data_IF_560948407302
#
_entry.id   IF_560948407302
#
_cell.length_a   1.000
_cell.length_b   1.000
_cell.length_c   1.000
_cell.angle_alpha   90.00
_cell.angle_beta   90.00
_cell.angle_gamma   90.00
#
_symmetry.space_group_name_H-M   'P 1'
#
loop_
_entity.id
_entity.type
_entity.pdbx_description
1 polymer ?
#
# COMPACT_ATOMS: atom_id res chain seq x y z
N UNK A 1 -14.80 -22.25 42.93
CA UNK A 1 -15.57 -23.06 41.44
C UNK A 1 -15.83 -21.71 41.24
N UNK A 2 -15.77 -21.23 39.55
CA UNK A 2 -16.27 -20.31 39.16
C UNK A 2 -18.06 -19.62 38.86
N UNK A 3 -17.93 -18.49 39.71
CA UNK A 3 -19.31 -18.26 39.80
C UNK A 3 -20.13 -17.85 38.25
N UNK A 4 -19.66 -17.70 37.90
CA UNK A 4 -20.32 -17.19 36.32
C UNK A 4 -19.44 -17.85 35.10
N UNK A 5 -19.04 -19.41 34.88
CA UNK A 5 -18.68 -19.81 33.01
C UNK A 5 -19.11 -19.28 32.43
N UNK A 6 -20.75 -19.31 32.37
CA UNK A 6 -21.54 -18.70 30.88
C UNK A 6 -20.33 -16.84 30.67
N UNK A 7 -20.79 -16.07 31.21
CA UNK A 7 -19.93 -14.93 31.17
C UNK A 7 -18.71 -14.95 30.65
N UNK A 8 -18.01 -15.73 31.04
CA UNK A 8 -16.34 -16.18 31.09
C UNK A 8 -15.90 -16.58 28.88
N UNK A 9 -16.82 -17.72 29.18
CA UNK A 9 -17.16 -18.53 27.89
C UNK A 9 -17.90 -17.24 26.99
N UNK A 10 -18.78 -16.33 27.11
CA UNK A 10 -19.07 -15.48 26.07
C UNK A 10 -18.10 -14.49 25.94
N UNK A 11 -17.07 -14.06 27.08
CA UNK A 11 -16.29 -13.25 26.60
C UNK A 11 -14.59 -13.32 25.85
N UNK A 12 -14.63 -14.69 26.32
CA UNK A 12 -13.48 -15.98 25.57
C UNK A 12 -14.40 -15.37 23.88
N UNK A 13 -15.24 -16.22 23.71
CA UNK A 13 -16.17 -16.28 22.29
C UNK A 13 -16.19 -15.21 21.73
N UNK A 14 -16.32 -13.53 22.55
CA UNK A 14 -16.33 -12.26 21.78
C UNK A 14 -14.83 -11.75 21.21
N UNK A 15 -13.82 -12.37 22.22
CA UNK A 15 -12.18 -12.07 22.01
C UNK A 15 -11.92 -12.91 20.38
N UNK A 16 -12.37 -13.97 20.60
CA UNK A 16 -12.43 -15.07 19.55
C UNK A 16 -12.64 -14.46 18.15
N UNK A 17 -14.22 -14.38 18.31
CA UNK A 17 -14.85 -13.56 16.47
C UNK A 17 -14.17 -12.07 16.81
N UNK A 18 -13.92 -11.55 17.94
CA UNK A 18 -13.07 -10.03 17.04
C UNK A 18 -11.53 -10.34 16.83
N UNK A 19 -10.69 -11.47 17.10
CA UNK A 19 -9.51 -11.83 16.06
C UNK A 19 -10.21 -12.26 14.81
N UNK A 20 -11.06 -13.00 15.02
CA UNK A 20 -11.16 -14.02 13.23
C UNK A 20 -11.51 -12.63 12.29
N UNK A 21 -12.68 -11.52 13.02
CA UNK A 21 -13.09 -10.34 12.18
C UNK A 21 -12.03 -9.97 11.83
N UNK A 22 -11.15 -9.49 12.65
CA UNK A 22 -10.74 -8.72 12.44
C UNK A 22 -9.59 -9.45 11.22
N UNK A 23 -9.00 -10.39 11.24
CA UNK A 23 -8.50 -11.21 10.48
C UNK A 23 -8.98 -11.39 8.74
N UNK A 24 -10.18 -11.46 9.04
CA UNK A 24 -11.24 -11.78 7.69
C UNK A 24 -10.77 -10.16 7.43
N UNK A 25 -11.02 -9.47 7.66
CA UNK A 25 -11.32 -7.64 6.88
C UNK A 25 -10.13 -7.32 6.72
N UNK A 26 -8.88 -7.88 7.12
CA UNK A 26 -7.87 -7.71 7.27
C UNK A 26 -7.09 -8.25 5.65
N UNK A 27 -7.35 -9.82 5.92
CA UNK A 27 -7.31 -10.41 4.50
C UNK A 27 -7.80 -9.92 3.71
N UNK A 28 -8.87 -9.36 3.42
CA UNK A 28 -9.72 -9.23 2.61
C UNK A 28 -9.64 -7.88 1.92
N UNK A 29 -9.42 -7.09 2.76
CA UNK A 29 -8.57 -5.65 2.15
C UNK A 29 -7.27 -5.63 1.35
N UNK A 30 -6.18 -6.75 1.75
CA UNK A 30 -4.55 -7.01 1.15
C UNK A 30 -5.67 -7.75 0.10
N UNK A 31 -6.26 -8.88 -0.27
CA UNK A 31 -6.18 -9.27 -1.40
C UNK A 31 -7.22 -7.91 -2.61
N UNK A 32 -8.08 -7.17 -2.21
CA UNK A 32 -8.55 -5.91 -2.88
C UNK A 32 -7.52 -4.94 -3.23
N UNK A 33 -6.28 -4.84 -2.34
CA UNK A 33 -5.48 -4.05 -2.72
C UNK A 33 -4.52 -5.36 -3.76
N UNK A 34 -4.34 -5.88 -3.65
CA UNK A 34 -3.16 -6.74 -4.21
C UNK A 34 -4.37 -6.15 -5.71
N UNK A 35 -5.63 -6.47 -5.52
CA UNK A 35 -6.65 -6.91 -7.29
C UNK A 35 -6.32 -5.53 -7.27
N UNK A 36 -6.30 -3.97 -7.14
CA UNK A 36 -6.10 -2.70 -7.20
C UNK A 36 -5.01 -2.25 -7.86
N UNK A 37 -4.00 -2.76 -7.32
CA UNK A 37 -2.40 -2.66 -8.12
C UNK A 37 -2.34 -3.44 -9.25
N UNK A 38 -2.82 -5.06 -9.22
CA UNK A 38 -3.05 -5.58 -10.73
C UNK A 38 -3.57 -5.03 -11.89
N UNK A 39 -4.40 -4.52 -11.47
CA UNK A 39 -5.60 -3.40 -11.91
C UNK A 39 -4.90 -2.10 -12.92
N UNK A 40 -4.34 -1.30 -11.83
CA UNK A 40 -3.30 -0.03 -12.13
C UNK A 40 -1.84 -0.23 -13.15
N UNK A 41 -1.28 -1.71 -13.00
CA UNK A 41 -0.32 -2.16 -14.12
C UNK A 41 -0.82 -2.64 -14.96
N UNK A 42 -2.18 -2.89 -15.20
CA UNK A 42 -2.59 -4.15 -16.58
C UNK A 42 -2.93 -2.17 -17.39
N UNK A 43 -3.54 -1.37 -16.94
CA UNK A 43 -3.73 -0.35 -17.14
C UNK A 43 -2.31 0.47 -17.78
N UNK A 44 -1.85 0.43 -16.68
CA UNK A 44 -0.42 1.27 -17.15
C UNK A 44 0.87 0.64 -18.23
N UNK A 45 0.46 -0.73 -18.53
CA UNK A 45 0.96 -1.53 -19.50
C UNK A 45 0.10 -1.22 -20.44
N UNK A 46 -0.92 -1.25 -20.71
CA UNK A 46 -2.26 -1.25 -21.83
C UNK A 46 -1.69 0.61 -22.49
N UNK A 47 -1.46 1.95 -21.24
CA UNK A 47 -1.44 2.32 -22.03
C UNK A 47 -0.22 2.88 -22.41
N UNK A 48 0.82 2.25 -21.91
CA UNK A 48 1.95 2.41 -22.55
C UNK A 48 2.67 1.40 -23.93
N UNK A 49 1.61 0.86 -23.92
CA UNK A 49 1.35 0.37 -25.31
C UNK A 49 0.57 0.56 -26.52
N UNK A 50 -0.16 1.42 -26.29
CA UNK A 50 -1.25 2.63 -26.62
C UNK A 50 -0.26 3.97 -27.43
N UNK A 51 0.60 4.29 -26.38
CA UNK A 51 1.61 5.79 -26.53
C UNK A 51 3.01 5.12 -27.73
N UNK A 52 3.13 4.09 -27.18
CA UNK A 52 4.34 3.43 -28.14
C UNK A 52 3.79 2.90 -29.86
N UNK A 53 2.77 2.62 -29.65
CA UNK A 53 2.18 2.84 -31.44
C UNK A 53 2.07 3.77 -32.16
N UNK A 54 1.29 4.92 -30.81
CA UNK A 54 0.92 6.53 -31.57
C UNK A 54 2.65 7.08 -31.58
N UNK A 55 3.92 6.62 -30.93
CA UNK A 55 5.14 7.09 -31.22
C UNK A 55 5.65 6.50 -32.49
N UNK A 56 5.54 5.44 -32.50
CA UNK A 56 5.72 4.37 -33.77
C UNK A 56 5.18 5.07 -34.93
N UNK A 57 4.01 5.47 -34.96
CA UNK A 57 3.48 5.74 -36.30
C UNK A 57 3.58 7.42 -36.56
N UNK A 58 3.79 8.27 -35.43
CA UNK A 58 4.43 9.63 -35.83
C UNK A 58 6.02 9.80 -36.06
N UNK A 59 6.70 9.02 -35.41
CA UNK A 59 8.08 8.69 -36.24
C UNK A 59 8.16 8.44 -37.87
N UNK A 60 7.21 7.10 -38.29
CA UNK A 60 7.05 6.55 -39.11
C UNK A 60 6.25 7.99 -40.81
N UNK A 61 5.59 8.95 -39.80
CA UNK A 61 4.91 9.85 -40.50
C UNK A 61 6.25 10.75 -40.35
N UNK A 62 7.01 11.31 -39.70
CA UNK A 62 8.47 12.24 -40.10
C UNK A 62 8.90 12.60 -41.33
N UNK A 63 8.54 13.81 -42.12
CA UNK A 63 9.27 13.82 -43.04
C UNK A 63 10.55 13.98 -43.31
N UNK A 64 11.41 14.19 -42.27
CA UNK A 64 12.51 14.30 -42.79
C UNK A 64 13.52 13.32 -41.00
N UNK A 65 14.72 12.78 -40.64
CA UNK A 65 15.14 12.32 -39.96
C UNK A 65 15.43 13.60 -38.90
N UNK A 66 15.41 14.96 -38.83
CA UNK A 66 15.01 15.85 -37.72
C UNK A 66 13.99 15.88 -37.25
N UNK A 67 12.70 15.67 -37.91
CA UNK A 67 11.32 15.64 -37.48
C UNK A 67 11.35 14.51 -36.67
N UNK A 68 11.46 13.10 -37.21
CA UNK A 68 11.69 11.66 -36.36
C UNK A 68 12.19 11.86 -35.23
N UNK A 69 13.50 12.54 -34.96
CA UNK A 69 14.11 12.96 -33.67
C UNK A 69 13.53 13.61 -32.52
N UNK A 70 12.76 14.53 -33.52
CA UNK A 70 12.07 15.53 -32.23
C UNK A 70 10.85 14.65 -32.02
N UNK A 71 10.13 13.83 -32.56
CA UNK A 71 9.14 13.15 -32.11
C UNK A 71 9.45 12.12 -31.27
N UNK A 72 10.52 11.25 -31.76
CA UNK A 72 11.16 10.63 -30.35
C UNK A 72 11.62 11.30 -28.82
N UNK A 73 12.14 13.00 -29.29
CA UNK A 73 12.52 13.25 -28.37
C UNK A 73 10.50 13.64 -27.32
N UNK A 74 10.04 13.80 -28.13
CA UNK A 74 8.65 14.44 -27.58
C UNK A 74 7.78 13.23 -26.51
N UNK A 75 8.23 11.45 -27.01
CA UNK A 75 8.09 10.91 -26.25
C UNK A 75 8.65 10.69 -24.53
N UNK A 76 9.37 11.11 -23.96
CA UNK A 76 10.32 11.47 -22.97
C UNK A 76 9.06 12.08 -22.07
N UNK A 77 8.17 13.01 -22.63
CA UNK A 77 7.56 13.32 -21.80
C UNK A 77 6.17 12.97 -20.98
N UNK A 78 5.41 11.97 -21.95
CA UNK A 78 4.56 11.31 -21.67
C UNK A 78 4.78 10.20 -20.25
N UNK A 79 6.12 9.84 -20.30
CA UNK A 79 6.91 8.23 -19.88
C UNK A 79 7.12 9.35 -18.46
N UNK A 80 7.38 10.32 -18.27
CA UNK A 80 7.36 11.14 -17.03
C UNK A 80 6.13 11.53 -16.21
N UNK A 81 4.95 12.08 -17.11
CA UNK A 81 3.87 12.19 -15.99
C UNK A 81 3.21 10.91 -15.92
N UNK A 82 3.25 9.53 -16.93
CA UNK A 82 2.91 8.17 -16.54
C UNK A 82 3.47 7.93 -14.89
N UNK A 83 4.77 7.70 -14.81
CA UNK A 83 5.56 7.40 -13.76
C UNK A 83 4.77 8.36 -12.36
N UNK A 84 5.11 9.47 -12.50
CA UNK A 84 3.95 10.62 -11.81
C UNK A 84 2.46 9.82 -11.27
N UNK A 85 1.88 9.57 -11.90
CA UNK A 85 0.30 9.35 -12.50
C UNK A 85 0.08 7.92 -11.58
N UNK A 86 1.51 7.20 -12.21
CA UNK A 86 1.09 5.14 -11.21
C UNK A 86 1.51 5.95 -10.15
N UNK A 87 2.42 6.44 -9.42
CA UNK A 87 2.87 6.59 -8.22
C UNK A 87 1.51 7.39 -7.47
N UNK A 88 1.13 8.25 -7.67
CA UNK A 88 0.04 9.02 -7.34
C UNK A 88 -1.35 7.86 -7.02
N UNK A 89 -1.67 6.86 -8.28
CA UNK A 89 -2.71 6.12 -7.96
C UNK A 89 -2.23 4.96 -6.59
N UNK A 90 -0.81 4.45 -6.80
CA UNK A 90 -0.40 3.80 -5.85
C UNK A 90 -0.52 4.20 -4.46
N UNK A 91 -0.06 5.71 -3.89
CA UNK A 91 -0.24 6.07 -2.76
C UNK A 91 -1.53 6.28 -2.08
N UNK A 92 -3.23 6.53 -3.31
CA UNK A 92 -4.18 6.34 -2.74
C UNK A 92 -4.50 4.90 -2.52
N UNK A 93 -4.16 3.74 -3.11
CA UNK A 93 -4.32 2.75 -2.85
C UNK A 93 -3.75 2.32 -1.32
N UNK A 94 -2.50 3.08 -1.33
CA UNK A 94 -2.28 2.41 0.56
C UNK A 94 -2.95 3.20 1.52
N UNK A 95 -3.23 4.40 0.83
CA UNK A 95 -3.59 5.08 2.19
C UNK A 95 -5.12 5.17 2.11
N UNK A 96 -6.03 4.28 1.24
CA UNK A 96 -7.36 3.59 1.62
C UNK A 96 -7.33 2.50 2.29
N UNK A 97 -6.34 1.23 2.35
CA UNK A 97 -6.01 0.53 3.28
C UNK A 97 -5.67 1.26 4.31
N UNK A 98 -4.86 2.06 4.68
CA UNK A 98 -4.30 2.80 6.20
C UNK A 98 -5.74 2.82 6.93
N UNK A 99 -6.54 3.67 5.55
CA UNK A 99 -7.52 4.22 6.31
C UNK A 99 -8.83 3.10 6.92
N UNK A 100 -8.95 2.56 6.12
CA UNK A 100 -10.12 1.05 6.47
C UNK A 100 -9.28 0.53 7.34
N UNK A 101 -7.84 0.28 7.83
CA UNK A 101 -7.52 -0.72 8.99
C UNK A 101 -7.64 -0.28 9.53
N UNK A 102 -7.33 1.20 9.91
CA UNK A 102 -7.45 2.19 11.22
C UNK A 102 -8.74 2.11 11.41
N UNK A 103 -9.98 2.37 11.06
CA UNK A 103 -11.17 2.77 11.35
C UNK A 103 -12.06 1.54 11.58
N UNK A 104 -11.51 0.35 11.29
CA UNK A 104 -12.10 -1.27 11.22
C UNK A 104 -11.07 -1.83 12.50
N UNK A 105 -10.23 -1.14 13.18
CA UNK A 105 -9.17 -1.28 14.07
C UNK A 105 -10.09 -0.06 15.27
N UNK A 106 -10.64 1.10 14.92
CA UNK A 106 -10.80 1.61 16.17
C UNK A 106 -12.39 1.74 16.46
N UNK A 107 -13.26 1.32 15.33
CA UNK A 107 -14.59 0.57 15.57
C UNK A 107 -14.73 -0.45 16.76
N UNK A 108 -13.70 -1.52 16.60
CA UNK A 108 -14.15 -2.78 17.36
C UNK A 108 -13.44 -2.50 18.42
N UNK A 109 -12.37 -1.57 19.06
CA UNK A 109 -11.55 -1.19 20.39
C UNK A 109 -12.95 -0.50 20.91
N UNK A 110 -13.62 0.54 20.31
CA UNK A 110 -14.80 1.32 21.02
C UNK A 110 -15.86 0.27 21.12
N UNK A 111 -16.08 -0.22 20.47
CA UNK A 111 -17.03 -1.61 20.64
C UNK A 111 -17.25 -2.73 22.43
N UNK A 112 -15.44 -3.21 21.94
CA UNK A 112 -15.00 -3.94 22.80
C UNK A 112 -15.00 -3.31 24.45
N UNK A 113 -14.46 -2.08 24.55
CA UNK A 113 -14.80 -1.20 25.57
C UNK A 113 -15.88 -0.90 25.77
N UNK A 114 -16.67 -0.56 25.50
CA UNK A 114 -18.23 -0.49 25.82
C UNK A 114 -18.64 -2.19 26.43
N UNK A 115 -18.66 -3.06 25.32
CA UNK A 115 -18.65 -4.09 25.91
C UNK A 115 -18.24 -4.90 27.06
N UNK A 116 -16.52 -4.94 27.19
CA UNK A 116 -16.42 -4.84 28.72
C UNK A 116 -15.92 -3.87 29.76
N UNK A 117 -16.27 -2.49 29.85
CA UNK A 117 -16.46 -1.85 30.57
C UNK A 117 -17.89 -1.84 31.60
N UNK A 118 -18.82 -2.87 30.78
CA UNK A 118 -20.50 -2.92 31.21
C UNK A 118 -20.19 -4.46 31.70
N UNK A 119 -19.83 -5.17 31.62
CA UNK A 119 -19.20 -7.07 32.16
C UNK A 119 -17.96 -6.61 33.63
N UNK A 120 -16.75 -5.43 33.44
CA UNK A 120 -16.12 -5.10 34.36
C UNK A 120 -16.98 -4.52 35.72
N UNK A 121 -18.11 -3.53 35.06
CA UNK A 121 -18.23 -3.23 36.13
C UNK A 121 -19.44 -3.91 37.09
N UNK A 122 -20.19 -4.75 36.00
CA UNK A 122 -21.10 -5.91 36.83
C UNK A 122 -20.62 -6.71 37.50
N UNK A 123 -19.20 -7.31 37.24
CA UNK A 123 -18.41 -8.21 37.96
C UNK A 123 -17.69 -7.49 39.25
N UNK A 124 -17.57 -6.09 38.94
CA UNK A 124 -16.36 -5.36 40.37
C UNK A 124 -17.66 -4.92 41.17
N UNK A 125 -18.71 -4.93 41.17
CA UNK A 125 -20.21 -4.77 41.86
C UNK A 125 -20.44 -6.09 42.70
N UNK A 126 -20.23 -6.98 42.21
CA UNK A 126 -21.12 -7.79 43.15
C UNK A 126 -19.70 -9.57 42.85
N UNK A 127 -19.13 -9.09 43.24
CA UNK A 127 -17.56 -9.65 43.34
C UNK A 127 -18.24 -10.63 44.89
N UNK A 128 -18.39 -12.48 44.95
CA UNK A 128 -18.04 -13.12 46.03
C UNK A 128 -16.84 -12.98 46.47
N UNK A 129 -16.52 -12.95 47.95
CA UNK A 129 -15.20 -13.25 48.98
C UNK A 129 -14.46 -14.42 47.94
N UNK A 130 -13.34 -14.25 47.54
CA UNK A 130 -12.10 -15.16 46.81
C UNK A 130 -12.08 -15.32 45.29
N UNK A 131 -12.48 -14.39 44.97
CA UNK A 131 -13.00 -14.40 43.54
C UNK A 131 -11.63 -13.62 42.60
N UNK A 132 -11.03 -12.83 43.62
CA UNK A 132 -10.05 -11.40 43.48
C UNK A 132 -8.96 -11.99 42.24
N UNK A 133 -9.07 -13.53 41.84
CA UNK A 133 -7.92 -14.12 40.99
C UNK A 133 -8.40 -13.89 39.58
N UNK A 134 -10.11 -14.66 39.67
CA UNK A 134 -10.54 -14.32 38.46
C UNK A 134 -10.59 -12.90 37.92
N UNK A 135 -10.98 -11.48 38.37
CA UNK A 135 -10.74 -10.39 38.37
C UNK A 135 -9.73 -9.66 37.63
N UNK A 136 -8.40 -10.73 38.63
CA UNK A 136 -6.85 -10.19 37.78
C UNK A 136 -7.30 -10.81 36.66
N UNK A 137 -7.05 -11.93 35.93
CA UNK A 137 -7.16 -12.61 35.06
C UNK A 137 -7.73 -12.05 33.78
N UNK A 138 -9.32 -11.41 34.02
CA UNK A 138 -9.97 -10.71 33.13
C UNK A 138 -9.60 -9.39 33.04
N UNK A 139 -9.02 -8.80 33.69
CA UNK A 139 -8.07 -7.50 33.69
C UNK A 139 -6.99 -7.60 33.03
N UNK A 140 -6.04 -9.06 33.36
CA UNK A 140 -5.07 -8.97 32.13
C UNK A 140 -5.50 -9.28 30.75
N UNK A 141 -6.28 -10.34 30.92
CA UNK A 141 -6.72 -10.64 28.95
C UNK A 141 -6.81 -9.24 28.21
N UNK A 142 -8.18 -8.21 29.14
CA UNK A 142 -8.29 -7.49 28.32
C UNK A 142 -7.18 -6.10 27.99
N UNK A 143 -6.50 -5.71 29.11
CA UNK A 143 -5.00 -5.34 29.28
C UNK A 143 -4.15 -5.89 28.07
N UNK A 144 -4.15 -7.23 28.16
CA UNK A 144 -3.41 -7.83 26.36
C UNK A 144 -4.18 -8.00 25.51
N UNK A 145 -4.98 -7.43 24.98
CA UNK A 145 -6.10 -7.69 24.08
C UNK A 145 -5.82 -5.94 23.70
N UNK A 146 -5.54 -5.25 24.65
CA UNK A 146 -5.25 -3.67 23.72
C UNK A 146 -3.21 -3.71 23.32
N UNK A 147 -2.80 -3.76 23.99
CA UNK A 147 -1.33 -4.18 23.72
C UNK A 147 -1.49 -4.62 22.19
N UNK A 148 -2.41 -5.88 22.15
CA UNK A 148 -2.10 -6.80 20.72
C UNK A 148 -2.91 -5.79 19.60
N UNK A 149 -3.60 -4.72 19.80
CA UNK A 149 -4.33 -4.09 19.03
C UNK A 149 -3.09 -2.55 18.83
N UNK A 150 -2.33 -2.28 19.90
CA UNK A 150 -1.38 -1.53 19.45
C UNK A 150 -0.45 -1.62 18.71
N UNK A 151 -0.03 -2.92 19.21
CA UNK A 151 1.05 -3.66 18.02
C UNK A 151 0.37 -3.48 16.43
N UNK A 152 -0.52 -4.39 16.43
CA UNK A 152 -0.67 -4.39 14.60
C UNK A 152 -1.21 -3.12 14.33
N UNK A 153 -1.64 -1.92 15.11
CA UNK A 153 -1.23 -0.58 14.31
C UNK A 153 -0.56 0.05 14.43
N UNK A 154 0.61 -0.29 15.01
CA UNK A 154 2.14 0.11 14.74
C UNK A 154 2.97 -0.53 13.30
N UNK A 155 2.76 -2.47 13.31
CA UNK A 155 3.01 -2.54 12.55
C UNK A 155 2.57 -2.42 10.99
N UNK A 156 1.08 -2.38 11.06
CA UNK A 156 0.67 -1.46 9.95
C UNK A 156 1.40 -0.24 9.92
N UNK A 157 1.66 0.83 10.45
CA UNK A 157 1.90 2.11 9.57
C UNK A 157 3.47 1.44 9.26
N UNK A 158 3.80 0.99 10.09
CA UNK A 158 5.45 0.59 9.49
C UNK A 158 5.61 -0.08 7.84
N UNK A 159 4.50 -0.90 8.17
CA UNK A 159 4.56 -1.50 6.13
C UNK A 159 4.19 0.07 5.68
N UNK A 160 2.69 0.67 6.10
CA UNK A 160 2.81 1.86 5.19
C UNK A 160 4.39 2.39 4.55
N UNK A 161 4.74 2.78 5.97
CA UNK A 161 6.50 3.66 6.05
C UNK A 161 7.25 3.04 5.08
N UNK A 162 7.32 1.47 5.45
CA UNK A 162 8.43 1.14 4.43
C UNK A 162 7.85 0.82 3.12
N UNK A 163 6.73 1.14 1.99
CA UNK A 163 6.21 0.85 0.97
C UNK A 163 6.33 2.62 0.65
N UNK A 164 6.23 3.34 1.30
CA UNK A 164 6.53 4.92 0.86
C UNK A 164 8.03 5.11 0.49
N UNK A 165 8.71 4.20 1.74
CA UNK A 165 10.43 4.23 1.39
C UNK A 165 10.80 3.94 0.09
N UNK A 166 10.63 2.53 -0.53
CA UNK A 166 10.70 2.05 -1.40
C UNK A 166 9.65 2.52 -2.92
N UNK A 167 8.72 3.13 -2.48
CA UNK A 167 8.50 4.03 -3.70
C UNK A 167 9.41 5.37 -4.41
N UNK A 168 9.54 5.79 -2.75
CA UNK A 168 10.57 7.23 -2.85
C UNK A 168 11.92 6.89 -3.19
N UNK A 169 12.28 5.90 -3.23
CA UNK A 169 13.85 5.17 -3.84
C UNK A 169 13.59 4.93 -5.47
N UNK A 170 12.47 4.23 -5.62
CA UNK A 170 12.25 3.93 -7.13
C UNK A 170 12.33 5.46 -7.84
N UNK A 171 11.12 6.40 -7.41
CA UNK A 171 10.50 7.60 -8.18
C UNK A 171 12.37 7.98 -8.07
N UNK A 172 13.28 8.40 -7.03
CA UNK A 172 14.73 8.91 -7.05
C UNK A 172 15.59 8.13 -8.66
N UNK A 173 15.53 6.90 -8.33
CA UNK A 173 16.15 5.92 -9.39
C UNK A 173 15.78 6.64 -11.20
N UNK A 174 14.51 6.31 -10.77
CA UNK A 174 13.60 7.58 -12.40
C UNK A 174 14.09 8.45 -12.76
N UNK A 175 14.23 9.22 -11.58
CA UNK A 175 14.28 10.61 -12.17
C UNK A 175 16.06 10.66 -12.25
N UNK A 176 17.07 10.09 -11.64
CA UNK A 176 18.43 9.92 -12.08
C UNK A 176 18.29 9.29 -13.67
N UNK A 177 17.88 8.43 -13.79
CA UNK A 177 17.51 7.74 -15.26
C UNK A 177 17.49 8.53 -16.30
N UNK A 178 16.06 9.87 -16.13
CA UNK A 178 15.56 10.62 -17.03
C UNK A 178 17.10 11.56 -17.15
N UNK A 179 17.57 12.34 -15.84
CA UNK A 179 18.69 13.12 -15.98
C UNK A 179 19.61 12.84 -16.89
N UNK A 180 20.39 11.28 -16.90
CA UNK A 180 21.41 10.98 -17.58
C UNK A 180 20.42 10.86 -19.04
N UNK A 181 19.46 10.56 -19.68
CA UNK A 181 19.17 10.54 -20.67
C UNK A 181 19.38 11.71 -21.51
N UNK A 182 18.65 12.59 -20.61
CA UNK A 182 18.99 13.92 -20.99
C UNK A 182 19.88 15.07 -20.92
N UNK A 183 20.77 14.49 -20.64
CA UNK A 183 22.19 15.08 -20.81
C UNK A 183 23.11 14.35 -21.75
N UNK A 184 22.73 13.76 -22.30
CA UNK A 184 23.43 12.82 -23.98
C UNK A 184 23.08 14.03 -24.70
N UNK A 185 23.05 15.40 -25.10
CA UNK A 185 23.66 15.05 -26.57
C UNK A 185 25.87 15.55 -26.52
N UNK A 186 25.99 14.95 -28.00
CA UNK A 186 27.57 15.46 -28.36
C UNK A 186 28.42 14.20 -27.98
N UNK A 187 28.24 12.78 -28.79
CA UNK A 187 29.16 12.59 -29.63
C UNK A 187 28.61 11.55 -30.58
N UNK A 188 27.60 11.81 -31.59
CA UNK A 188 27.51 11.19 -33.11
C UNK A 188 26.83 12.42 -33.84
N UNK A 189 27.84 12.46 -34.40
CA UNK A 189 28.65 12.74 -36.26
C UNK A 189 29.76 13.13 -36.00
N UNK A 190 30.53 12.86 -37.40
CA UNK A 190 29.75 12.50 -38.69
C UNK A 190 30.35 11.35 -39.16
N UNK A 191 29.84 10.49 -40.00
CA UNK A 191 30.57 9.18 -40.78
C UNK A 191 31.76 9.85 -41.61
N UNK A 192 32.85 8.85 -41.54
CA UNK A 192 33.88 9.01 -42.32
C UNK A 192 33.72 9.05 -43.79
N UNK A 193 34.03 9.95 -44.44
CA UNK A 193 33.99 10.02 -46.19
C UNK A 193 33.83 9.14 -46.72
N UNK A 194 33.57 8.42 -48.06
CA UNK A 194 33.33 7.07 -48.56
C UNK A 194 34.98 7.12 -49.06
N UNK A 195 36.38 6.69 -48.91
CA UNK A 195 37.66 6.94 -50.09
C UNK A 195 37.22 6.65 -51.50
N UNK A 196 37.22 7.38 -52.21
CA UNK A 196 37.06 7.29 -53.55
C UNK A 196 38.28 6.77 -54.09
N UNK A 197 38.20 5.28 -55.17
CA UNK A 197 39.55 4.78 -55.28
C UNK A 197 40.33 5.26 -56.70
N UNK A 198 41.78 5.35 -56.18
CA UNK A 198 42.89 5.52 -57.31
C UNK A 198 43.78 4.81 -57.16
N UNK A 199 43.61 4.21 -58.43
CA UNK A 199 44.86 3.16 -59.45
C UNK A 199 45.57 1.81 -58.60
#
# INVERSE_FOLDING_TARGET
MFTNPEQFASATKALFEFQLMTFNTLTTKAVQGVEQVLALNMATAKSGIEDGIAAGKEISQAKDPKAAMAAAAAQLQPGVAGAKAYKQQLDEIIKEIHTEFTTAAEAHVAEAKSNLSALIYDVTKNVPPGSENAVAIVKAAIDNAFLGYEQVTKATQQAVKTVEEQIAKASAQVAQATEKATAAPETAAPAAKPKAAKK
#
